data_IF_459347967616
#
_entry.id   IF_459347967616
#
_cell.length_a   1.000
_cell.length_b   1.000
_cell.length_c   1.000
_cell.angle_alpha   90.00
_cell.angle_beta   90.00
_cell.angle_gamma   90.00
#
_symmetry.space_group_name_H-M   'P 1'
#
loop_
_entity.id
_entity.type
_entity.pdbx_description
1 polymer ?
#
# COMPACT_ATOMS: atom_id res chain seq x y z
N UNK A 1 2.05 7.44 15.92
CA UNK A 1 0.57 6.29 15.50
C UNK A 1 -0.82 6.47 16.54
N UNK A 2 -0.53 8.26 17.33
CA UNK A 2 -1.34 8.54 18.09
C UNK A 2 -2.97 8.51 18.17
N UNK A 3 -3.19 8.77 16.82
CA UNK A 3 -5.13 8.91 16.75
C UNK A 3 -5.23 7.25 16.73
N UNK A 4 -4.50 6.16 16.15
CA UNK A 4 -4.93 5.20 15.89
C UNK A 4 -5.49 3.92 17.17
N UNK A 5 -4.34 4.51 18.16
CA UNK A 5 -4.49 4.41 19.81
C UNK A 5 -6.33 4.67 20.11
N UNK A 6 -6.49 5.67 19.79
CA UNK A 6 -8.52 5.92 20.23
C UNK A 6 -8.94 5.66 19.62
N UNK A 7 -8.54 4.73 17.99
CA UNK A 7 -9.94 4.44 16.93
C UNK A 7 -10.26 3.46 17.26
N UNK A 8 -11.19 3.38 17.87
CA UNK A 8 -12.45 1.83 17.39
C UNK A 8 -12.43 0.91 16.15
N UNK A 9 -11.66 1.77 15.02
CA UNK A 9 -12.08 0.93 13.81
C UNK A 9 -11.41 -0.36 13.47
N UNK A 10 -12.13 -1.44 13.38
CA UNK A 10 -11.36 -2.58 12.79
C UNK A 10 -10.39 -2.39 11.69
N UNK A 11 -10.85 -1.65 10.53
CA UNK A 11 -10.40 -1.26 9.12
C UNK A 11 -9.86 0.24 9.40
N UNK A 12 -8.27 0.21 8.83
CA UNK A 12 -7.08 1.07 8.44
C UNK A 12 -6.77 1.09 6.92
N UNK A 13 -7.14 2.25 6.93
CA UNK A 13 -6.56 2.74 6.03
C UNK A 13 -5.60 3.94 5.23
N UNK A 14 -4.22 3.58 5.05
CA UNK A 14 -3.49 4.79 4.38
C UNK A 14 -3.36 4.91 3.13
N UNK A 15 -3.66 5.90 2.32
CA UNK A 15 -3.40 6.02 1.01
C UNK A 15 -2.05 7.47 0.92
N UNK A 16 -1.31 6.95 -0.48
CA UNK A 16 -0.36 8.05 -0.57
C UNK A 16 0.60 8.31 0.58
N UNK A 17 1.03 6.93 1.33
CA UNK A 17 1.64 7.81 2.35
C UNK A 17 3.19 7.74 2.36
N UNK A 18 3.77 7.26 0.83
CA UNK A 18 5.05 7.34 0.97
C UNK A 18 5.41 8.31 -0.50
N UNK A 19 4.93 9.38 -1.10
CA UNK A 19 4.81 9.66 -2.01
C UNK A 19 5.86 11.09 -1.78
N UNK A 20 6.16 11.33 -0.48
CA UNK A 20 7.58 12.73 -0.31
C UNK A 20 8.10 12.00 0.32
N UNK A 21 8.45 10.44 0.25
CA UNK A 21 9.65 9.83 1.13
C UNK A 21 10.55 9.52 -0.18
N UNK A 22 12.19 9.07 0.30
CA UNK A 22 12.72 8.55 -0.50
C UNK A 22 13.04 6.96 0.00
N UNK A 23 13.80 5.97 -1.04
CA UNK A 23 13.61 5.07 -1.21
C UNK A 23 14.35 3.91 0.14
N UNK A 24 14.89 5.02 1.14
CA UNK A 24 15.61 4.67 2.62
C UNK A 24 14.35 5.00 3.48
N UNK A 25 14.28 5.71 3.59
CA UNK A 25 12.75 6.06 4.64
C UNK A 25 11.43 5.42 4.17
N UNK A 26 11.14 5.07 2.97
CA UNK A 26 10.06 4.62 2.50
C UNK A 26 9.89 3.06 2.93
N UNK A 27 11.51 2.26 3.17
CA UNK A 27 11.52 0.96 3.14
C UNK A 27 11.58 0.85 5.13
N UNK A 28 11.79 1.84 5.58
CA UNK A 28 11.50 2.09 7.08
C UNK A 28 10.59 2.02 7.45
N UNK A 29 9.78 3.21 6.99
CA UNK A 29 8.13 3.25 7.14
C UNK A 29 7.19 2.14 6.52
N UNK A 30 7.34 1.53 5.89
CA UNK A 30 6.68 0.15 5.01
C UNK A 30 7.10 -0.71 6.30
N UNK A 31 8.23 -1.07 6.93
CA UNK A 31 8.59 -2.24 7.65
C UNK A 31 7.67 -1.92 8.82
N UNK A 32 8.06 -0.51 9.84
CA UNK A 32 6.94 -0.12 10.23
C UNK A 32 6.04 -0.48 10.85
N UNK A 33 5.34 -0.27 9.95
CA UNK A 33 3.60 -0.21 9.70
C UNK A 33 3.12 -1.42 9.49
N UNK A 34 4.07 -2.76 8.62
CA UNK A 34 3.69 -4.39 8.74
C UNK A 34 3.81 -4.21 10.39
N UNK A 35 4.73 -4.22 11.11
CA UNK A 35 4.94 -4.20 12.10
C UNK A 35 4.10 -4.16 13.11
N UNK A 36 3.47 -2.85 13.06
CA UNK A 36 2.71 -2.16 14.15
C UNK A 36 1.27 -3.10 13.36
N UNK A 37 1.25 -3.55 12.31
CA UNK A 37 -0.30 -4.05 11.87
C UNK A 37 -0.14 -5.30 12.34
N UNK A 38 0.49 -6.23 12.38
CA UNK A 38 1.01 -7.54 12.81
C UNK A 38 1.11 -8.40 14.08
N UNK A 39 1.86 -7.28 14.66
CA UNK A 39 2.64 -7.55 16.34
C UNK A 39 1.38 -6.59 17.28
N UNK A 40 1.16 -5.53 16.81
CA UNK A 40 0.64 -4.56 18.20
C UNK A 40 -0.91 -4.85 17.82
N UNK A 41 -1.76 -4.42 16.66
CA UNK A 41 -2.96 -4.67 16.19
C UNK A 41 -3.53 -5.63 15.51
N UNK A 42 -2.94 -7.05 16.41
CA UNK A 42 -3.62 -8.18 15.48
C UNK A 42 -5.23 -8.27 15.09
N UNK A 43 -6.31 -7.63 15.85
CA UNK A 43 -7.35 -7.63 15.52
C UNK A 43 -7.84 -6.29 14.19
N UNK A 44 -7.06 -5.79 13.80
CA UNK A 44 -7.67 -4.96 12.63
C UNK A 44 -6.92 -5.53 11.11
N UNK A 45 -7.41 -4.88 10.49
CA UNK A 45 -7.05 -4.99 9.52
C UNK A 45 -6.76 -3.83 8.64
N UNK A 46 -5.11 -3.84 8.65
CA UNK A 46 -4.77 -2.56 7.49
C UNK A 46 -4.47 -2.77 6.11
N UNK A 47 -4.79 -1.34 5.25
CA UNK A 47 -5.01 -1.70 3.91
C UNK A 47 -4.08 -0.74 3.39
N UNK A 48 -2.94 -0.73 2.89
CA UNK A 48 -1.97 0.51 2.67
C UNK A 48 -1.98 0.10 1.04
N UNK A 49 -2.14 1.72 0.27
CA UNK A 49 -2.12 2.23 -1.04
C UNK A 49 -1.12 3.33 -1.09
N UNK A 50 -0.17 2.81 -2.08
CA UNK A 50 0.93 3.40 -2.42
C UNK A 50 1.28 3.51 -4.03
N UNK A 51 1.53 4.63 -4.57
CA UNK A 51 2.09 4.53 -6.20
C UNK A 51 3.43 4.19 -6.31
N UNK A 52 4.21 3.98 -5.52
CA UNK A 52 5.51 3.49 -6.12
C UNK A 52 5.95 2.11 -5.91
N UNK A 53 4.40 1.57 -5.38
CA UNK A 53 4.84 -0.27 -5.75
C UNK A 53 5.35 -0.94 -4.69
N UNK A 54 5.50 -2.11 -4.24
CA UNK A 54 6.05 -2.95 -3.30
C UNK A 54 6.46 -3.52 -3.08
N UNK A 55 7.37 -3.78 -4.27
CA UNK A 55 8.83 -4.28 -4.69
C UNK A 55 9.44 -4.98 -3.19
N UNK A 56 9.53 -3.68 -2.46
CA UNK A 56 10.63 -3.79 -1.30
C UNK A 56 10.26 -4.94 -0.04
N UNK A 57 8.61 -5.26 -0.32
CA UNK A 57 8.06 -5.85 0.97
C UNK A 57 8.84 -7.16 0.90
N UNK A 58 9.27 -7.64 2.04
CA UNK A 58 9.73 -9.00 2.28
C UNK A 58 8.29 -9.65 2.54
N UNK A 59 7.74 -10.57 2.49
CA UNK A 59 6.64 -11.35 2.42
C UNK A 59 6.62 -11.93 3.84
N UNK A 60 5.42 -11.46 4.92
CA UNK A 60 5.67 -12.33 6.04
C UNK A 60 4.32 -12.49 6.27
N UNK A 61 3.90 -13.47 7.52
CA UNK A 61 2.79 -14.56 7.72
C UNK A 61 1.97 -12.94 7.68
N UNK A 62 0.37 -13.42 7.76
CA UNK A 62 -0.29 -12.24 7.70
C UNK A 62 -0.96 -11.01 6.84
N UNK A 63 0.60 -10.82 6.20
CA UNK A 63 0.44 -9.71 5.00
C UNK A 63 0.03 -10.30 3.37
N UNK A 64 -0.37 -9.38 2.81
CA UNK A 64 -0.87 -10.23 1.58
C UNK A 64 -0.80 -8.83 0.69
N UNK A 65 -0.32 -8.62 -0.72
CA UNK A 65 0.44 -7.73 -1.54
C UNK A 65 -0.54 -8.18 -2.62
N UNK A 66 -1.63 -6.90 -3.08
CA UNK A 66 -1.66 -7.15 -4.13
C UNK A 66 -1.16 -5.87 -5.41
N UNK A 67 -0.79 -6.16 -6.10
CA UNK A 67 -0.39 -5.48 -7.46
C UNK A 67 -1.45 -5.14 -8.71
N UNK A 68 -1.64 -3.65 -8.83
CA UNK A 68 -2.74 -3.64 -9.79
C UNK A 68 -1.76 -3.98 -11.31
N UNK A 69 -3.17 -4.55 -12.16
CA UNK A 69 -2.27 -5.01 -13.56
C UNK A 69 -1.91 -3.67 -14.11
N UNK A 70 -0.96 -3.50 -15.10
CA UNK A 70 -0.80 -2.62 -15.99
C UNK A 70 -2.20 -2.16 -16.71
N UNK A 71 -2.81 -0.86 -16.80
CA UNK A 71 -3.75 -0.81 -17.70
C UNK A 71 -2.68 -1.16 -19.40
N UNK A 72 -2.92 -2.01 -19.93
CA UNK A 72 -2.73 -2.20 -21.25
C UNK A 72 -4.32 -1.78 -22.26
N UNK A 73 -3.09 -0.14 -22.17
CA UNK A 73 -3.93 0.98 -23.28
C UNK A 73 -4.14 0.23 -24.50
N UNK A 74 -5.01 -0.86 -25.36
CA UNK A 74 -5.14 -0.70 -26.39
C UNK A 74 -5.98 0.15 -26.93
N UNK A 75 -5.20 1.32 -27.03
CA UNK A 75 -5.79 2.43 -28.27
C UNK A 75 -5.75 2.28 -29.46
N UNK A 76 -6.31 1.46 -29.86
CA UNK A 76 -6.31 1.57 -31.61
C UNK A 76 -6.98 2.64 -31.87
N UNK A 77 -6.84 3.68 -31.75
CA UNK A 77 -7.24 4.64 -33.11
C UNK A 77 -7.02 3.83 -34.06
N UNK A 78 -7.97 3.51 -34.96
CA UNK A 78 -8.14 3.55 -36.59
C UNK A 78 -9.40 4.67 -36.48
N UNK A 79 -8.16 5.62 -37.12
CA UNK A 79 -8.43 6.93 -38.37
C UNK A 79 -8.82 6.04 -39.45
N UNK A 80 -10.16 5.53 -39.59
CA UNK A 80 -10.43 5.21 -40.88
C UNK A 80 -11.12 6.82 -41.44
N UNK A 81 -10.43 7.03 -42.36
CA UNK A 81 -10.63 8.35 -43.22
C UNK A 81 -10.95 7.84 -44.70
N UNK A 82 -12.23 8.49 -45.40
CA UNK A 82 -12.56 7.74 -46.63
C UNK A 82 -11.52 8.61 -47.16
#
# INVERSE_FOLDING_TARGET
MSLWEIMDSPFRLLDEFDVFMDLFNRKMVMEMLIDLATKEYKSNQFLFFTPQGVKEVVSREGVQIFEMPKLALRTKFVFQED
#
